data_IF_928233284897
#
_entry.id   IF_928233284897
#
_cell.length_a   1.000
_cell.length_b   1.000
_cell.length_c   1.000
_cell.angle_alpha   90.00
_cell.angle_beta   90.00
_cell.angle_gamma   90.00
#
_symmetry.space_group_name_H-M   'P 1'
#
loop_
_entity.id
_entity.type
_entity.pdbx_description
1 polymer ?
#
# COMPACT_ATOMS: atom_id res chain seq x y z
N UNK A 1 -49.91 50.05 55.89
CA UNK A 1 -49.08 49.68 56.67
C UNK A 1 -48.15 49.69 57.13
N UNK A 2 -47.33 51.06 57.95
CA UNK A 2 -45.74 50.85 58.07
C UNK A 2 -45.58 49.88 59.02
N UNK A 3 -43.97 50.20 58.97
CA UNK A 3 -43.17 49.57 59.99
C UNK A 3 -43.45 48.18 60.25
N UNK A 4 -41.89 47.73 61.34
CA UNK A 4 -40.34 48.31 61.29
C UNK A 4 -40.14 46.85 62.20
N UNK A 5 -38.69 46.96 61.68
CA UNK A 5 -38.31 45.33 62.47
C UNK A 5 -37.87 45.24 64.34
N UNK A 6 -37.65 43.98 64.42
CA UNK A 6 -36.07 44.31 65.02
C UNK A 6 -35.59 42.99 65.01
N UNK A 7 -33.91 43.56 65.05
CA UNK A 7 -32.62 42.39 65.12
C UNK A 7 -32.19 41.91 66.37
N UNK A 8 -31.63 40.93 66.29
CA UNK A 8 -30.21 40.44 67.07
C UNK A 8 -30.68 39.51 67.93
N UNK A 9 -30.11 38.27 67.56
CA UNK A 9 -28.47 38.01 68.41
C UNK A 9 -27.47 37.41 67.33
N UNK A 10 -26.16 37.96 67.28
CA UNK A 10 -24.88 37.34 66.49
C UNK A 10 -24.94 36.57 67.53
N UNK A 11 -23.77 35.71 66.67
CA UNK A 11 -22.71 35.29 67.36
C UNK A 11 -21.47 34.51 66.42
N UNK A 12 -20.53 35.87 65.99
CA UNK A 12 -19.41 35.48 65.44
C UNK A 12 -18.46 34.34 65.81
N UNK A 13 -18.35 33.63 65.22
CA UNK A 13 -16.37 33.23 65.45
C UNK A 13 -16.85 31.89 64.29
N UNK A 14 -15.58 31.51 62.95
CA UNK A 14 -14.15 31.96 63.23
C UNK A 14 -14.10 31.79 61.79
N UNK A 15 -12.87 32.42 61.39
CA UNK A 15 -12.16 32.71 59.99
C UNK A 15 -11.70 31.44 59.27
N UNK A 16 -12.04 30.87 58.46
CA UNK A 16 -11.25 30.40 57.41
C UNK A 16 -11.40 30.56 56.32
N UNK A 17 -10.18 31.29 55.64
CA UNK A 17 -10.33 31.76 53.78
C UNK A 17 -9.71 30.33 52.99
N UNK A 18 -10.37 29.57 52.69
CA UNK A 18 -10.09 28.86 51.52
C UNK A 18 -10.24 29.03 49.80
N UNK A 19 -9.29 30.06 49.76
CA UNK A 19 -9.54 30.19 47.77
C UNK A 19 -10.26 29.14 46.87
N UNK A 20 -11.25 28.89 46.60
CA UNK A 20 -11.74 28.05 45.84
C UNK A 20 -10.61 28.54 44.31
N UNK A 21 -9.76 27.75 43.93
CA UNK A 21 -9.14 28.12 42.63
C UNK A 21 -10.18 27.62 41.54
N UNK A 22 -10.61 28.49 40.80
CA UNK A 22 -11.39 28.03 39.58
C UNK A 22 -10.59 27.50 38.32
N UNK A 23 -10.95 26.14 38.52
CA UNK A 23 -10.44 25.72 37.36
C UNK A 23 -10.79 25.50 36.18
N UNK A 24 -10.63 26.48 35.27
CA UNK A 24 -11.24 26.37 33.63
C UNK A 24 -10.99 25.18 33.00
N UNK A 25 -11.70 23.92 33.15
CA UNK A 25 -11.62 22.56 32.17
C UNK A 25 -11.31 23.17 31.04
N UNK A 26 -10.16 22.85 30.49
CA UNK A 26 -9.86 22.78 29.19
C UNK A 26 -10.17 21.56 28.83
N UNK A 27 -11.15 21.46 27.71
CA UNK A 27 -11.72 20.27 27.29
C UNK A 27 -10.97 20.08 25.79
N UNK A 28 -10.07 19.36 25.42
CA UNK A 28 -9.47 19.02 24.79
C UNK A 28 -9.96 18.01 23.86
N UNK A 29 -11.03 18.93 22.90
CA UNK A 29 -11.62 18.10 22.09
C UNK A 29 -10.59 17.33 20.79
N UNK A 30 -10.68 15.43 21.33
CA UNK A 30 -10.17 14.90 21.05
C UNK A 30 -10.92 14.80 19.24
N UNK A 31 -10.53 15.37 18.41
CA UNK A 31 -10.87 14.97 17.32
C UNK A 31 -10.68 13.75 16.18
N UNK A 32 -11.12 12.87 15.86
CA UNK A 32 -10.62 11.56 14.78
C UNK A 32 -10.18 12.33 14.01
N UNK A 33 -9.14 11.77 13.76
CA UNK A 33 -8.18 11.98 12.18
C UNK A 33 -8.72 11.07 11.50
N UNK A 34 -9.46 11.99 10.30
CA UNK A 34 -10.14 11.25 9.48
C UNK A 34 -8.62 10.38 8.65
N UNK A 35 -8.55 9.34 9.10
CA UNK A 35 -7.10 8.59 8.02
C UNK A 35 -7.53 9.16 6.88
N UNK A 36 -6.44 9.49 6.37
CA UNK A 36 -6.32 10.22 4.96
C UNK A 36 -6.74 8.88 3.71
N UNK A 37 -7.41 8.95 3.34
CA UNK A 37 -7.11 7.43 2.22
C UNK A 37 -6.17 7.27 1.50
N UNK A 38 -4.93 6.12 1.76
CA UNK A 38 -4.30 6.09 0.87
C UNK A 38 -4.95 5.83 -0.54
N UNK A 39 -4.02 6.48 -1.36
CA UNK A 39 -3.70 6.70 -2.84
C UNK A 39 -3.77 5.27 -3.50
N UNK A 40 -4.57 4.73 -3.93
CA UNK A 40 -4.77 3.19 -4.69
C UNK A 40 -4.20 3.77 -6.10
N UNK A 41 -3.54 2.86 -6.80
CA UNK A 41 -3.23 2.98 -8.52
C UNK A 41 -3.89 1.42 -8.41
N UNK A 42 -5.11 1.28 -9.75
CA UNK A 42 -5.31 0.41 -10.47
C UNK A 42 -4.93 -0.37 -11.48
N UNK A 43 -3.91 -1.52 -11.48
CA UNK A 43 -3.45 -1.60 -12.67
C UNK A 43 -4.90 -2.59 -13.54
N UNK A 44 -4.85 -1.31 -14.99
CA UNK A 44 -6.17 -2.41 -15.60
C UNK A 44 -5.18 -3.29 -16.41
N UNK A 45 -5.60 -3.64 -17.35
CA UNK A 45 -4.91 -4.90 -18.49
C UNK A 45 -3.63 -4.51 -19.23
N UNK A 46 -2.67 -4.99 -18.88
CA UNK A 46 -1.17 -4.44 -19.13
C UNK A 46 0.12 -5.53 -19.62
N UNK A 47 0.30 -5.35 -20.91
CA UNK A 47 1.05 -5.82 -21.86
C UNK A 47 2.79 -6.12 -21.46
N UNK A 48 2.95 -5.08 -20.56
CA UNK A 48 4.02 -4.88 -19.91
C UNK A 48 4.53 -3.52 -21.09
N UNK A 49 5.79 -3.43 -20.68
CA UNK A 49 6.83 -2.12 -22.07
C UNK A 49 8.19 -2.05 -21.35
N UNK A 50 8.75 -1.22 -21.96
CA UNK A 50 10.29 -1.09 -21.27
C UNK A 50 10.89 -0.64 -19.80
N UNK A 51 11.41 -1.58 -19.64
CA UNK A 51 11.83 -2.24 -18.58
C UNK A 51 12.34 -0.78 -17.55
N UNK A 52 12.99 0.40 -18.54
CA UNK A 52 13.42 1.49 -18.01
C UNK A 52 12.20 2.26 -17.37
N UNK A 53 11.31 2.28 -18.07
CA UNK A 53 9.84 3.37 -17.33
C UNK A 53 9.48 2.62 -16.57
N UNK A 54 9.25 1.62 -16.79
CA UNK A 54 8.83 1.09 -15.40
C UNK A 54 9.23 0.16 -14.06
N UNK A 55 10.74 0.62 -14.28
CA UNK A 55 11.47 0.93 -13.10
C UNK A 55 11.13 2.22 -12.41
N UNK A 56 11.02 3.22 -13.15
CA UNK A 56 10.94 4.90 -12.65
C UNK A 56 9.43 4.63 -12.74
N UNK A 57 8.31 3.98 -12.55
CA UNK A 57 6.93 4.10 -12.26
C UNK A 57 7.09 3.07 -10.98
N UNK A 58 7.74 1.56 -10.73
CA UNK A 58 7.93 1.11 -9.56
C UNK A 58 8.63 1.91 -8.45
N UNK A 59 9.35 2.70 -8.57
CA UNK A 59 10.28 3.66 -7.71
C UNK A 59 9.09 4.57 -7.09
N UNK A 60 8.90 5.63 -8.18
CA UNK A 60 7.24 6.58 -7.65
C UNK A 60 6.63 5.96 -7.11
N UNK A 61 5.96 5.40 -7.25
CA UNK A 61 4.78 4.28 -5.92
C UNK A 61 5.10 3.74 -5.26
N UNK A 62 6.84 2.99 -5.23
CA UNK A 62 7.25 2.53 -3.88
C UNK A 62 7.49 4.02 -3.08
N UNK A 63 7.86 4.94 -3.50
CA UNK A 63 8.27 6.53 -2.39
C UNK A 63 7.06 7.33 -2.13
N UNK A 64 6.29 7.16 -3.15
CA UNK A 64 4.73 7.55 -1.91
C UNK A 64 3.96 7.07 -1.09
N UNK A 65 4.28 5.73 -1.36
CA UNK A 65 3.61 4.97 -0.27
C UNK A 65 2.28 3.99 -1.11
N UNK A 66 1.91 4.48 -2.25
CA UNK A 66 0.96 4.34 -3.35
C UNK A 66 0.40 2.89 -2.90
N UNK A 67 -0.70 2.39 -2.29
CA UNK A 67 -1.00 1.32 -2.91
C UNK A 67 -1.36 0.77 -4.63
N UNK A 68 -1.10 -0.21 -4.28
CA UNK A 68 -0.96 -0.64 -5.76
C UNK A 68 -1.48 -2.31 -5.58
N UNK A 69 -3.07 -2.25 -6.38
CA UNK A 69 -3.91 -3.23 -7.27
C UNK A 69 -3.80 -3.56 -8.39
N UNK A 70 -4.20 -4.94 -8.55
CA UNK A 70 -3.77 -5.61 -10.41
C UNK A 70 -5.04 -6.21 -10.51
N UNK A 71 -6.02 -5.64 -11.57
CA UNK A 71 -7.10 -5.79 -11.55
C UNK A 71 -7.17 -6.07 -12.93
N UNK A 72 -6.79 -5.93 -13.64
CA UNK A 72 -6.40 -6.40 -15.29
C UNK A 72 -6.65 -7.91 -15.48
N UNK A 73 -7.34 -7.84 -16.97
CA UNK A 73 -7.62 -9.26 -17.29
C UNK A 73 -6.07 -10.34 -17.46
N UNK A 74 -5.07 -9.29 -17.90
CA UNK A 74 -3.62 -9.53 -17.84
C UNK A 74 -2.52 -8.45 -17.27
N UNK A 75 -1.45 -9.31 -17.11
CA UNK A 75 -0.56 -8.27 -16.66
C UNK A 75 1.17 -9.78 -17.43
N UNK A 76 1.22 -8.39 -18.21
CA UNK A 76 2.78 -9.61 -18.52
C UNK A 76 3.58 -8.71 -18.57
N UNK A 77 4.76 -9.54 -19.11
CA UNK A 77 5.91 -9.10 -19.04
C UNK A 77 6.75 -8.29 -17.81
N UNK A 78 6.59 -6.62 -18.14
CA UNK A 78 7.35 -6.11 -16.81
C UNK A 78 5.88 -5.36 -15.44
N UNK A 79 4.81 -5.77 -15.94
CA UNK A 79 3.44 -5.58 -16.08
C UNK A 79 3.77 -6.68 -14.42
N UNK A 80 4.25 -7.96 -14.69
CA UNK A 80 4.34 -8.19 -13.10
C UNK A 80 5.41 -8.00 -12.09
N UNK A 81 6.20 -7.05 -12.63
CA UNK A 81 6.58 -6.50 -11.71
C UNK A 81 6.25 -5.65 -10.50
N UNK A 82 5.10 -5.21 -10.68
CA UNK A 82 4.30 -4.62 -9.71
C UNK A 82 3.75 -5.36 -8.35
N UNK A 83 4.10 -6.74 -8.76
CA UNK A 83 4.32 -7.59 -7.45
C UNK A 83 5.07 -7.52 -6.07
N UNK A 84 6.12 -6.73 -6.75
CA UNK A 84 7.23 -6.64 -5.69
C UNK A 84 6.89 -5.42 -4.88
N UNK A 85 5.76 -4.37 -5.37
CA UNK A 85 5.96 -3.25 -4.37
C UNK A 85 5.04 -3.59 -3.17
N UNK A 86 5.44 -2.76 -2.07
CA UNK A 86 4.83 -3.14 -0.72
C UNK A 86 3.09 -2.49 -0.97
N UNK A 87 2.29 -4.01 -0.06
CA UNK A 87 0.63 -4.11 -0.03
C UNK A 87 0.22 -4.05 -1.26
N UNK A 88 0.95 -4.49 -2.52
CA UNK A 88 0.20 -4.69 -3.94
C UNK A 88 -0.63 -5.55 -3.45
N UNK A 89 -1.97 -5.90 -4.32
CA UNK A 89 -2.70 -7.01 -4.34
C UNK A 89 -2.61 -7.41 -5.85
N UNK A 90 -4.20 -8.79 -5.74
CA UNK A 90 -3.68 -9.11 -7.07
C UNK A 90 -5.03 -9.43 -7.28
N UNK A 91 -5.75 -9.12 -8.29
CA UNK A 91 -7.11 -10.19 -8.35
C UNK A 91 -6.91 -11.60 -8.85
N UNK A 92 -7.89 -12.89 -8.25
CA UNK A 92 -7.74 -14.16 -8.42
C UNK A 92 -7.49 -14.53 -10.21
N UNK A 93 -8.69 -13.56 -10.68
CA UNK A 93 -9.15 -14.25 -12.43
C UNK A 93 -8.21 -13.70 -13.12
N UNK A 94 -7.02 -12.41 -12.68
CA UNK A 94 -5.92 -11.70 -13.49
C UNK A 94 -4.97 -12.80 -14.31
N UNK A 95 -4.80 -12.95 -15.56
CA UNK A 95 -3.66 -13.45 -15.99
C UNK A 95 -2.03 -13.36 -15.81
N UNK A 96 -1.09 -13.54 -15.07
CA UNK A 96 0.16 -12.89 -14.98
C UNK A 96 1.35 -13.64 -16.47
N UNK A 97 1.70 -13.08 -17.12
CA UNK A 97 2.48 -13.51 -18.59
C UNK A 97 4.16 -13.58 -18.34
N UNK A 98 4.84 -14.60 -18.17
CA UNK A 98 6.18 -14.10 -17.47
C UNK A 98 7.20 -14.37 -18.76
N UNK A 99 8.08 -14.06 -19.15
CA UNK A 99 9.20 -14.61 -20.57
C UNK A 99 10.54 -13.82 -19.64
N UNK A 100 11.70 -13.83 -20.45
CA UNK A 100 12.93 -13.65 -20.10
C UNK A 100 12.77 -11.95 -21.35
N UNK A 101 13.92 -11.44 -20.30
CA UNK A 101 14.13 -9.79 -21.31
C UNK A 101 14.57 -9.80 -22.65
N UNK A 102 13.93 -9.41 -23.67
CA UNK A 102 14.40 -9.09 -24.93
C UNK A 102 14.42 -7.85 -25.48
N UNK A 103 15.05 -7.62 -26.81
CA UNK A 103 15.28 -6.26 -27.56
C UNK A 103 14.19 -6.52 -29.09
N UNK A 104 13.01 -6.26 -28.50
CA UNK A 104 11.83 -6.81 -29.97
C UNK A 104 11.59 -8.18 -30.04
N UNK A 105 11.70 -8.46 -28.72
CA UNK A 105 11.24 -10.30 -29.23
C UNK A 105 12.24 -10.78 -29.37
N UNK A 106 13.71 -10.33 -29.94
CA UNK A 106 15.04 -10.96 -30.14
C UNK A 106 15.78 -11.01 -28.53
N UNK A 107 16.44 -12.30 -28.32
CA UNK A 107 17.26 -12.99 -27.64
C UNK A 107 18.41 -11.21 -27.16
N UNK A 108 18.88 -11.38 -25.86
CA UNK A 108 19.85 -10.65 -25.90
C UNK A 108 20.98 -11.75 -25.61
N UNK A 109 22.45 -11.07 -25.42
CA UNK A 109 23.58 -11.51 -25.22
C UNK A 109 23.56 -11.95 -23.70
N UNK A 110 23.93 -13.06 -23.70
CA UNK A 110 24.16 -13.84 -22.10
C UNK A 110 23.74 -13.14 -20.96
N UNK A 111 25.26 -12.18 -20.85
CA UNK A 111 24.90 -11.19 -19.88
C UNK A 111 24.02 -10.48 -19.61
N UNK A 112 23.54 -9.64 -20.57
CA UNK A 112 22.53 -8.67 -20.70
C UNK A 112 21.04 -8.93 -20.26
N UNK A 113 21.18 -10.55 -21.03
CA UNK A 113 19.92 -11.50 -20.23
C UNK A 113 19.68 -11.87 -18.81
N UNK A 114 21.24 -12.32 -18.37
CA UNK A 114 20.89 -12.58 -16.92
C UNK A 114 20.86 -11.65 -15.97
N UNK A 115 21.47 -10.32 -16.49
CA UNK A 115 21.09 -9.22 -15.59
C UNK A 115 19.92 -8.59 -15.08
N UNK A 116 19.35 -8.49 -16.74
CA UNK A 116 17.95 -7.91 -16.47
C UNK A 116 17.07 -9.34 -16.40
N UNK A 117 17.22 -10.39 -16.15
CA UNK A 117 16.50 -11.16 -15.20
C UNK A 117 16.49 -11.23 -13.80
N UNK A 118 17.99 -10.41 -13.90
CA UNK A 118 18.11 -10.61 -11.91
C UNK A 118 17.13 -9.24 -11.04
N UNK A 119 17.50 -7.92 -12.15
CA UNK A 119 16.51 -7.24 -12.17
C UNK A 119 15.29 -7.17 -12.16
N UNK A 120 14.40 -8.03 -13.01
CA UNK A 120 13.17 -8.27 -13.33
C UNK A 120 12.59 -9.28 -11.71
N UNK A 121 12.90 -10.17 -11.68
CA UNK A 121 13.08 -11.10 -10.84
C UNK A 121 13.67 -10.19 -9.13
N UNK A 122 14.06 -9.63 -8.66
CA UNK A 122 13.37 -8.98 -7.72
C UNK A 122 12.73 -8.20 -7.04
N UNK A 123 11.47 -7.58 -8.27
CA UNK A 123 10.45 -7.48 -7.72
C UNK A 123 9.13 -9.33 -7.36
N UNK A 124 9.84 -10.23 -7.44
CA UNK A 124 8.96 -11.60 -7.37
C UNK A 124 8.90 -11.63 -6.01
N UNK A 125 7.66 -12.35 -5.53
CA UNK A 125 7.82 -13.24 -3.86
C UNK A 125 9.10 -14.59 -4.39
N UNK A 126 9.62 -14.35 -3.29
CA UNK A 126 10.57 -15.70 -2.85
C UNK A 126 10.07 -17.21 -4.31
N UNK A 127 8.91 -17.34 -4.00
CA UNK A 127 8.75 -18.65 -4.78
C UNK A 127 8.74 -18.31 -6.14
N UNK A 128 8.08 -17.35 -6.80
CA UNK A 128 8.10 -16.91 -7.58
C UNK A 128 9.29 -16.41 -8.69
N UNK A 129 10.47 -15.55 -7.80
CA UNK A 129 11.39 -15.50 -8.17
C UNK A 129 12.65 -16.56 -8.35
N UNK A 130 12.62 -17.54 -7.56
CA UNK A 130 13.26 -18.95 -7.95
C UNK A 130 12.88 -19.60 -8.81
N UNK A 131 11.11 -19.65 -9.13
CA UNK A 131 10.64 -20.33 -10.25
C UNK A 131 10.97 -19.73 -11.55
N UNK A 132 11.01 -17.91 -11.89
CA UNK A 132 11.36 -17.73 -12.38
C UNK A 132 12.67 -17.47 -13.13
N UNK A 133 13.97 -17.21 -12.64
CA UNK A 133 15.35 -17.54 -12.25
C UNK A 133 15.72 -18.84 -12.93
N UNK A 134 14.94 -19.90 -12.80
CA UNK A 134 14.91 -21.43 -13.20
C UNK A 134 14.68 -21.49 -14.54
N UNK A 135 13.15 -21.11 -15.01
CA UNK A 135 12.68 -21.72 -16.24
C UNK A 135 12.32 -20.24 -16.98
N UNK A 136 11.16 -19.73 -15.82
CA UNK A 136 9.74 -18.58 -16.25
C UNK A 136 11.17 -17.17 -17.89
N UNK A 137 12.28 -16.95 -17.23
CA UNK A 137 13.17 -16.73 -18.01
C UNK A 137 13.45 -17.09 -19.49
N UNK A 138 13.11 -18.49 -19.46
CA UNK A 138 13.66 -18.70 -20.57
C UNK A 138 13.17 -18.94 -21.62
N UNK A 139 11.70 -18.75 -21.43
CA UNK A 139 10.60 -18.26 -23.11
C UNK A 139 11.13 -16.86 -23.17
N UNK A 140 11.09 -17.03 -24.66
CA UNK A 140 11.37 -15.31 -25.16
C UNK A 140 10.48 -15.02 -26.50
N UNK A 141 9.80 -16.29 -27.23
CA UNK A 141 8.61 -16.05 -27.39
C UNK A 141 7.46 -16.29 -26.79
N UNK A 142 6.75 -15.34 -26.83
CA UNK A 142 5.15 -15.80 -25.91
C UNK A 142 5.62 -15.66 -24.34
N UNK A 143 4.61 -15.97 -23.45
CA UNK A 143 4.67 -16.16 -22.42
C UNK A 143 4.33 -17.53 -21.48
N UNK A 144 5.17 -17.21 -19.99
CA UNK A 144 4.09 -18.88 -19.45
C UNK A 144 3.57 -17.94 -18.55
N UNK A 145 1.78 -18.34 -18.58
CA UNK A 145 0.58 -18.08 -17.87
C UNK A 145 0.37 -18.42 -16.50
N UNK A 146 0.50 -17.54 -16.14
CA UNK A 146 -0.30 -18.10 -14.44
C UNK A 146 -1.01 -17.12 -13.80
N UNK A 147 -1.98 -18.26 -13.46
CA UNK A 147 -3.42 -17.43 -13.02
C UNK A 147 -3.24 -16.22 -11.43
N UNK A 148 -3.84 -15.56 -11.61
CA UNK A 148 -3.82 -14.42 -9.85
C UNK A 148 -4.26 -15.35 -8.95
N UNK A 149 -5.20 -16.50 -8.79
CA UNK A 149 -4.87 -17.29 -8.08
C UNK A 149 -4.04 -18.44 -7.91
N UNK A 150 -2.87 -18.67 -8.35
CA UNK A 150 -1.52 -19.38 -8.09
C UNK A 150 -0.71 -18.33 -7.88
N UNK A 151 -0.63 -17.03 -7.95
CA UNK A 151 0.65 -15.85 -7.71
C UNK A 151 -0.07 -15.49 -6.00
N UNK A 152 -1.42 -15.89 -5.79
CA UNK A 152 -1.56 -15.29 -4.18
C UNK A 152 -1.64 -16.55 -3.25
N UNK A 153 -1.55 -17.93 -3.61
CA UNK A 153 -0.86 -19.64 -2.91
C UNK A 153 0.99 -19.04 -3.18
N UNK A 154 1.40 -18.37 -3.80
CA UNK A 154 3.24 -17.96 -3.78
C UNK A 154 3.18 -16.61 -2.61
N UNK A 155 2.32 -16.15 -1.88
CA UNK A 155 2.12 -15.19 -0.98
C UNK A 155 2.06 -13.77 -1.25
N UNK A 156 1.86 -13.51 -2.58
CA UNK A 156 1.25 -12.33 -2.71
C UNK A 156 -0.39 -11.88 -2.35
N UNK A 157 -0.60 -10.76 -1.46
CA UNK A 157 -2.70 -10.82 -1.40
C UNK A 157 -3.09 -10.92 -2.23
N UNK A 158 -4.38 -11.16 -1.80
CA UNK A 158 -5.36 -11.13 -3.01
C UNK A 158 -6.43 -9.77 -2.42
N UNK A 159 -6.34 -9.30 -3.70
CA UNK A 159 -7.45 -7.85 -3.16
C UNK A 159 -8.79 -8.08 -2.65
N UNK A 160 -9.19 -7.19 -1.93
CA UNK A 160 -10.98 -7.12 -1.19
C UNK A 160 -11.58 -6.79 -3.15
N UNK A 161 -12.77 -7.72 -2.25
CA UNK A 161 -13.20 -7.17 -3.42
C UNK A 161 -14.30 -6.05 -2.89
N UNK A 162 -13.99 -5.20 -4.46
CA UNK A 162 -14.76 -3.44 -4.45
C UNK A 162 -16.70 -4.07 -3.97
#
# INVERSE_FOLDING_TARGET
MPALAPLSRARSACRLAARAAAACGLALMLQPSAAAAQETYVVGSDRGGYLHDRLIELSNLQKHGVRVEIRGKVCYSTCTMFLGLPGACVDPATTFGFHGPSRGGRRLSREKFDYFSRVMAQYYPAPLQSWFMAEGRNRISGVHKIKGSEIIRMGVPACSRA
#
